data_IF_207255924644
#
_entry.id   IF_207255924644
#
_cell.length_a   1.000
_cell.length_b   1.000
_cell.length_c   1.000
_cell.angle_alpha   90.00
_cell.angle_beta   90.00
_cell.angle_gamma   90.00
#
_symmetry.space_group_name_H-M   'P 1'
#
loop_
_entity.id
_entity.type
_entity.pdbx_description
1 polymer ?
#
# COMPACT_ATOMS: atom_id res chain seq x y z
N UNK A 1 10.98 -2.49 12.88
CA UNK A 1 9.22 -2.43 13.42
C UNK A 1 9.57 -1.86 14.55
N UNK A 2 8.88 -0.95 15.21
CA UNK A 2 8.70 -0.42 16.37
C UNK A 2 7.99 -1.33 17.26
N UNK A 3 8.30 -1.14 19.05
CA UNK A 3 7.12 -2.35 19.60
C UNK A 3 6.24 -2.38 19.32
N UNK A 4 5.63 -1.14 19.64
CA UNK A 4 3.91 -0.99 19.33
C UNK A 4 3.20 -1.98 18.08
N UNK A 5 3.68 -1.75 16.98
CA UNK A 5 3.48 -2.97 15.75
C UNK A 5 4.05 -4.11 16.09
N UNK A 6 5.50 -4.26 16.66
CA UNK A 6 5.25 -5.81 16.88
C UNK A 6 4.01 -6.12 18.06
N UNK A 7 3.71 -5.90 18.77
CA UNK A 7 2.80 -6.21 19.75
C UNK A 7 1.20 -6.16 18.74
N UNK A 8 1.28 -5.28 18.35
CA UNK A 8 -0.04 -5.27 17.26
C UNK A 8 -0.26 -6.44 16.23
N UNK A 9 1.20 -6.55 16.27
CA UNK A 9 1.34 -8.04 15.08
C UNK A 9 1.21 -8.89 15.68
N UNK A 10 1.69 -9.26 16.97
CA UNK A 10 1.23 -10.38 17.83
C UNK A 10 -0.01 -10.48 18.16
N UNK A 11 -0.75 -9.56 18.62
CA UNK A 11 -2.27 -9.67 19.09
C UNK A 11 -3.19 -10.24 17.80
N UNK A 12 -2.89 -9.53 16.76
CA UNK A 12 -3.63 -10.72 15.42
C UNK A 12 -3.59 -11.71 15.57
N UNK A 13 -2.51 -12.54 15.75
CA UNK A 13 -2.07 -14.03 15.53
C UNK A 13 -2.51 -14.84 16.78
N UNK A 14 -2.52 -14.21 18.02
CA UNK A 14 -2.44 -14.41 19.29
C UNK A 14 -1.58 -16.21 18.95
N UNK A 15 -2.29 -17.32 19.65
CA UNK A 15 -1.53 -18.44 19.21
C UNK A 15 -1.69 -19.28 18.01
N UNK A 16 -2.03 -18.81 16.98
CA UNK A 16 -1.65 -19.01 15.39
C UNK A 16 -0.65 -19.22 15.23
N UNK A 17 -0.08 -19.92 13.84
CA UNK A 17 1.20 -20.23 13.79
C UNK A 17 1.20 -18.70 12.64
N UNK A 18 2.32 -17.87 13.72
CA UNK A 18 2.56 -16.18 12.75
C UNK A 18 3.57 -16.07 11.80
N UNK A 19 3.35 -15.91 10.97
CA UNK A 19 4.01 -15.82 9.48
C UNK A 19 5.37 -14.69 9.48
N UNK A 20 6.16 -15.84 8.66
CA UNK A 20 7.64 -15.52 9.52
C UNK A 20 8.35 -13.64 8.94
N UNK A 21 7.68 -13.41 8.01
CA UNK A 21 8.23 -12.26 7.34
C UNK A 21 6.76 -10.75 7.63
N UNK A 22 7.38 -10.30 8.36
CA UNK A 22 6.37 -8.88 8.25
C UNK A 22 7.32 -7.77 7.66
N UNK A 23 6.58 -6.47 7.34
CA UNK A 23 7.19 -5.52 7.11
C UNK A 23 6.28 -4.62 7.77
N UNK A 24 6.59 -3.33 8.75
CA UNK A 24 5.95 -2.03 9.17
C UNK A 24 6.63 -0.83 8.26
N UNK A 25 5.46 0.00 8.01
CA UNK A 25 5.31 1.38 7.30
C UNK A 25 4.57 2.52 7.10
N UNK A 26 4.85 3.77 6.53
CA UNK A 26 3.85 4.68 7.10
C UNK A 26 4.15 4.80 5.02
N UNK A 27 2.61 5.23 4.17
CA UNK A 27 2.42 6.20 2.99
C UNK A 27 3.07 7.63 3.15
N UNK A 28 4.06 7.54 2.42
CA UNK A 28 4.90 9.05 1.70
C UNK A 28 4.60 10.23 2.81
N UNK A 29 4.05 11.38 2.46
CA UNK A 29 3.69 12.63 3.13
C UNK A 29 2.38 12.84 3.51
N UNK A 30 1.68 11.94 3.23
CA UNK A 30 0.32 12.08 3.90
C UNK A 30 -0.04 10.74 4.57
N UNK A 31 0.45 10.34 5.43
CA UNK A 31 0.50 8.68 5.94
C UNK A 31 -1.25 8.46 6.42
N UNK A 32 -1.03 10.12 7.38
CA UNK A 32 -2.84 9.86 8.35
C UNK A 32 -4.03 9.47 7.43
N UNK A 33 -4.06 10.14 5.88
CA UNK A 33 -4.92 10.21 5.58
C UNK A 33 -4.94 9.06 4.47
N UNK A 34 -3.77 8.40 4.08
CA UNK A 34 -3.95 7.35 3.45
C UNK A 34 -4.38 5.67 4.61
N UNK A 35 -3.57 6.11 5.50
CA UNK A 35 -3.53 4.67 6.55
C UNK A 35 -5.48 4.65 6.79
N UNK A 36 -6.09 5.92 6.93
CA UNK A 36 -7.52 6.13 6.84
C UNK A 36 -8.13 5.29 5.82
N UNK A 37 -8.02 5.66 4.40
CA UNK A 37 -8.49 4.89 3.59
C UNK A 37 -8.22 3.48 3.76
N UNK A 38 -6.92 2.99 3.54
CA UNK A 38 -6.71 1.44 3.80
C UNK A 38 -7.94 1.37 5.35
N UNK A 39 -7.93 1.61 6.21
CA UNK A 39 -8.61 1.25 7.62
C UNK A 39 -10.35 1.01 7.07
N UNK A 40 -10.76 2.46 5.86
CA UNK A 40 -11.28 2.41 5.64
C UNK A 40 -12.54 1.45 4.19
N UNK A 41 -11.40 0.73 4.11
CA UNK A 41 -11.19 -0.45 2.70
C UNK A 41 -11.41 0.39 1.47
N UNK A 42 -10.82 1.59 1.62
CA UNK A 42 -11.29 2.33 0.23
C UNK A 42 -9.84 2.57 -0.87
N UNK A 43 -8.97 2.64 0.03
CA UNK A 43 -7.64 2.05 -0.56
C UNK A 43 -7.14 0.63 -0.50
N UNK A 44 -7.18 0.04 -1.63
CA UNK A 44 -6.67 -1.53 -1.45
C UNK A 44 -5.78 -1.57 -2.42
N UNK A 45 -5.21 -0.98 -3.14
CA UNK A 45 -3.92 -0.67 -4.04
C UNK A 45 -2.97 -0.32 -3.10
N UNK A 46 -1.53 -0.15 -3.83
CA UNK A 46 -0.16 0.83 -3.66
C UNK A 46 0.61 0.44 -4.67
N UNK A 47 1.48 1.73 -5.08
CA UNK A 47 2.44 1.26 -6.64
C UNK A 47 3.67 1.85 -5.56
N UNK A 48 4.87 1.48 -6.01
CA UNK A 48 6.32 1.62 -5.83
C UNK A 48 7.39 1.77 -7.28
N UNK A 49 8.40 2.34 -7.50
CA UNK A 49 9.05 2.64 -8.04
C UNK A 49 9.72 1.25 -8.58
N UNK A 50 9.83 0.44 -9.49
CA UNK A 50 10.59 -1.05 -9.93
C UNK A 50 11.73 -0.37 -9.69
N UNK A 51 12.62 0.82 -10.19
CA UNK A 51 14.08 0.98 -10.04
C UNK A 51 14.84 0.66 -8.19
N UNK A 52 13.98 1.21 -7.48
CA UNK A 52 14.30 1.29 -5.84
C UNK A 52 14.70 -0.24 -5.75
N UNK A 53 13.75 -1.08 -6.20
CA UNK A 53 14.11 -2.74 -5.52
C UNK A 53 15.51 -2.81 -6.64
N UNK A 54 15.87 -2.52 -7.91
CA UNK A 54 16.88 -2.77 -8.56
C UNK A 54 18.55 -1.94 -7.89
N UNK A 55 18.38 -0.39 -7.31
CA UNK A 55 19.48 0.11 -6.48
C UNK A 55 19.75 -0.35 -5.14
N UNK A 56 18.68 -0.69 -4.46
CA UNK A 56 18.67 -1.29 -2.91
C UNK A 56 19.25 -2.77 -2.98
N UNK A 57 18.97 -3.53 -4.37
CA UNK A 57 19.02 -5.06 -4.15
C UNK A 57 18.06 -5.83 -3.15
N UNK A 58 16.93 -5.19 -3.01
CA UNK A 58 15.85 -5.50 -2.06
C UNK A 58 14.90 -6.45 -3.31
N UNK A 59 14.34 -7.50 -2.74
CA UNK A 59 13.24 -8.22 -3.68
C UNK A 59 11.97 -7.54 -3.80
N UNK A 60 11.64 -7.97 -5.00
CA UNK A 60 10.29 -7.38 -5.07
C UNK A 60 9.16 -8.02 -4.17
N UNK A 61 8.09 -7.22 -3.78
CA UNK A 61 7.01 -7.49 -3.01
C UNK A 61 6.02 -9.04 -3.21
N UNK A 62 5.50 -10.14 -2.71
CA UNK A 62 4.97 -11.29 -2.73
C UNK A 62 3.78 -11.40 -1.59
N UNK A 63 2.80 -12.13 -3.10
CA UNK A 63 1.60 -12.57 -2.05
C UNK A 63 1.66 -12.94 -1.29
N UNK A 64 3.44 -13.52 -0.26
CA UNK A 64 3.31 -14.06 0.89
C UNK A 64 3.85 -12.65 2.04
N UNK A 65 3.79 -11.47 1.57
CA UNK A 65 4.22 -10.75 2.72
C UNK A 65 2.85 -9.93 3.42
N UNK A 66 3.13 -9.87 4.66
CA UNK A 66 2.29 -8.87 5.48
C UNK A 66 2.90 -7.85 5.68
N UNK A 67 1.99 -6.47 5.74
CA UNK A 67 2.40 -5.37 6.34
C UNK A 67 1.68 -4.88 7.56
N UNK A 68 1.99 -4.04 8.38
CA UNK A 68 1.42 -3.22 9.49
C UNK A 68 1.67 -1.73 8.60
N UNK A 69 0.76 -1.42 8.55
CA UNK A 69 0.49 0.13 8.16
C UNK A 69 0.44 0.45 9.17
N UNK A 70 1.52 2.17 9.49
CA UNK A 70 1.68 2.96 10.68
C UNK A 70 0.88 4.85 9.66
N UNK A 71 0.40 5.14 10.94
CA UNK A 71 0.16 6.27 11.06
C UNK A 71 1.52 7.40 10.75
N UNK A 72 1.29 8.49 11.01
CA UNK A 72 2.41 9.50 11.26
C UNK A 72 3.21 9.30 12.16
N UNK A 73 2.98 9.11 13.25
CA UNK A 73 3.28 9.12 14.54
C UNK A 73 3.94 8.15 14.80
N UNK A 74 3.68 6.81 13.79
CA UNK A 74 4.33 5.46 13.78
C UNK A 74 3.45 4.50 14.87
N UNK A 75 2.44 5.00 15.09
CA UNK A 75 1.39 3.85 15.55
C UNK A 75 1.08 3.12 14.70
N UNK A 76 0.54 1.47 15.29
CA UNK A 76 -0.29 0.70 13.94
C UNK A 76 -1.69 1.15 14.11
N UNK A 77 -1.87 0.85 12.38
CA UNK A 77 -4.04 1.08 12.26
C UNK A 77 -4.09 0.04 11.69
N UNK A 78 -3.35 -0.52 11.06
CA UNK A 78 -3.91 -1.60 10.33
C UNK A 78 -2.69 -2.93 10.01
N UNK A 79 -3.33 -4.29 9.64
CA UNK A 79 -2.68 -5.47 8.90
C UNK A 79 -2.92 -5.79 7.45
N UNK A 80 -2.12 -5.73 6.49
CA UNK A 80 -2.67 -5.69 5.32
C UNK A 80 -1.72 -7.29 4.60
N UNK A 81 -2.26 -8.08 3.56
CA UNK A 81 -1.75 -8.81 2.86
C UNK A 81 -1.77 -8.68 1.67
N UNK A 82 -0.79 -8.98 0.74
CA UNK A 82 -0.48 -8.65 -0.72
C UNK A 82 -1.13 -9.75 -0.97
N UNK A 83 -2.45 -9.66 -2.32
CA UNK A 83 -2.90 -10.79 -2.75
C UNK A 83 -2.46 -10.96 -4.55
N UNK A 84 -1.23 -9.89 -4.75
CA UNK A 84 -1.63 -9.47 -5.93
C UNK A 84 -0.10 -8.84 -6.54
N UNK A 85 1.14 -9.34 -7.21
CA UNK A 85 2.00 -7.97 -7.58
C UNK A 85 1.90 -8.38 -9.30
N UNK A 86 1.98 -7.50 -9.81
CA UNK A 86 1.94 -6.45 -11.50
C UNK A 86 3.61 -5.77 -11.73
N UNK A 87 4.41 -5.72 -12.60
CA UNK A 87 5.32 -4.58 -13.04
C UNK A 87 4.52 -3.68 -14.29
N UNK A 88 3.75 -3.06 -14.18
CA UNK A 88 2.89 -2.30 -15.26
C UNK A 88 3.74 -0.64 -15.34
N UNK A 89 4.03 -0.66 -16.88
CA UNK A 89 4.84 1.06 -17.39
C UNK A 89 3.82 1.91 -16.50
N UNK A 90 3.72 2.88 -15.79
CA UNK A 90 3.36 4.42 -14.90
C UNK A 90 2.03 4.72 -16.11
N UNK A 91 2.86 5.33 -17.51
CA UNK A 91 1.79 5.48 -18.56
C UNK A 91 0.80 4.35 -19.14
N UNK A 92 0.67 3.27 -18.20
CA UNK A 92 -0.29 1.87 -18.55
C UNK A 92 -1.05 1.95 -17.34
N UNK A 93 -0.95 2.43 -16.10
CA UNK A 93 -2.21 2.26 -15.29
C UNK A 93 -3.73 2.44 -15.75
N UNK A 94 -4.22 1.33 -14.97
CA UNK A 94 -5.47 1.55 -15.46
C UNK A 94 -6.28 2.24 -14.56
N UNK A 95 -7.86 2.83 -14.97
CA UNK A 95 -8.62 3.69 -13.75
C UNK A 95 -8.64 2.80 -12.73
N UNK A 96 -9.15 1.37 -13.20
CA UNK A 96 -9.63 0.34 -11.85
C UNK A 96 -8.25 0.84 -10.90
N UNK A 97 -7.07 0.48 -11.07
CA UNK A 97 -6.02 0.42 -10.42
C UNK A 97 -5.93 1.93 -9.37
N UNK A 98 -6.16 2.96 -10.39
CA UNK A 98 -5.92 4.31 -9.86
C UNK A 98 -7.63 4.10 -8.31
N UNK A 99 -8.47 3.40 -8.96
CA UNK A 99 -9.61 3.86 -7.65
C UNK A 99 -9.27 2.71 -6.78
N UNK A 100 -8.74 2.08 -6.82
CA UNK A 100 -8.56 0.80 -5.85
C UNK A 100 -6.80 1.55 -5.14
N UNK A 101 -6.27 2.67 -5.96
CA UNK A 101 -5.06 3.49 -4.67
C UNK A 101 -5.38 4.02 -4.02
N UNK A 102 -7.39 4.64 -3.97
CA UNK A 102 -7.88 5.40 -3.06
C UNK A 102 -8.08 6.71 -3.81
N UNK A 103 -7.69 6.94 -4.77
CA UNK A 103 -7.82 8.15 -5.82
C UNK A 103 -8.87 8.93 -5.91
N UNK A 104 -9.27 9.68 -5.26
CA UNK A 104 -10.64 10.38 -5.46
C UNK A 104 -11.15 10.93 -6.36
N UNK A 105 -10.13 10.78 -7.88
CA UNK A 105 -10.86 12.40 -8.88
C UNK A 105 -10.78 11.39 -9.83
N UNK A 106 -10.98 10.13 -9.26
CA UNK A 106 -11.53 9.23 -10.48
C UNK A 106 -13.19 8.70 -10.24
N UNK A 107 -13.18 8.71 -9.00
CA UNK A 107 -14.41 8.74 -8.15
C UNK A 107 -15.96 9.94 -8.84
N UNK A 108 -14.67 10.46 -9.22
CA UNK A 108 -15.34 12.11 -9.42
C UNK A 108 -16.26 13.20 -10.83
N UNK A 109 -15.18 12.54 -11.54
CA UNK A 109 -14.61 13.02 -12.50
C UNK A 109 -14.91 12.43 -13.73
N UNK A 110 -15.21 10.95 -14.05
CA UNK A 110 -15.63 10.05 -14.63
C UNK A 110 -13.91 9.78 -15.17
N UNK A 111 -13.43 7.98 -15.67
CA UNK A 111 -11.74 8.31 -16.00
C UNK A 111 -11.08 8.62 -17.10
N UNK A 112 -12.15 9.10 -18.02
CA UNK A 112 -11.85 9.18 -19.54
C UNK A 112 -10.95 10.88 -19.80
N UNK A 113 -11.55 11.38 -18.42
CA UNK A 113 -10.92 13.20 -18.45
C UNK A 113 -9.22 12.86 -17.69
N UNK A 114 -9.13 11.62 -16.78
CA UNK A 114 -8.05 11.54 -16.26
C UNK A 114 -6.84 11.05 -16.84
N UNK A 115 -7.30 10.12 -17.44
CA UNK A 115 -6.32 9.15 -18.44
C UNK A 115 -5.26 10.39 -19.19
N UNK A 116 -5.90 11.48 -19.41
CA UNK A 116 -4.84 12.38 -20.53
C UNK A 116 -3.87 13.59 -19.68
N UNK A 117 -4.46 13.25 -18.05
CA UNK A 117 -3.31 14.19 -16.82
C UNK A 117 -2.22 13.57 -16.78
N UNK A 118 -2.72 11.93 -16.55
CA UNK A 118 -1.92 11.24 -15.69
C UNK A 118 -0.29 10.64 -17.00
N UNK A 119 -0.68 10.80 -18.55
CA UNK A 119 0.25 10.62 -19.73
C UNK A 119 1.06 11.84 -19.97
N UNK A 120 0.49 13.16 -19.39
CA UNK A 120 1.69 14.32 -19.37
C UNK A 120 2.71 14.46 -17.91
N UNK A 121 2.22 13.90 -17.22
CA UNK A 121 3.27 13.66 -16.11
C UNK A 121 4.35 12.18 -16.18
#
# INVERSE_FOLDING_TARGET
MNEAAQQYWAEYWKDAEIPKTVSAWKFGDTANRLAKQVVDGTKTATCSAYLFYELKNVPLPTTEDYSVILDYDENPVAIVKTIEVTIVPMNEITEEFAIAEGDERYKKIGGEKMKKKFQKL
#
